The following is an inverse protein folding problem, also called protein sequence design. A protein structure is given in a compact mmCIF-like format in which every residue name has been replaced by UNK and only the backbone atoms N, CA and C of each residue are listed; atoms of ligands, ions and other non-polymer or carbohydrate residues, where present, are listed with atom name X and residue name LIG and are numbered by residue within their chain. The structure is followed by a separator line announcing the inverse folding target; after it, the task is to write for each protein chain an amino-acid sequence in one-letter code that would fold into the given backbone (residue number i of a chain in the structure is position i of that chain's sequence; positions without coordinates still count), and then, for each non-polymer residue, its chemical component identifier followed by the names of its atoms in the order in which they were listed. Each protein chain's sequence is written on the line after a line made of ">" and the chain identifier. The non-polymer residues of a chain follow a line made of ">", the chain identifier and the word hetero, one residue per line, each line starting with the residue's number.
data_IF_572639908969
#
_entry.id   IF_572639908969
#
_cell.length_a   1.000
_cell.length_b   1.000
_cell.length_c   1.000
_cell.angle_alpha   90.00
_cell.angle_beta   90.00
_cell.angle_gamma   90.00
#
_symmetry.space_group_name_H-M   'P 1'
#
loop_
_entity.id
_entity.type
_entity.pdbx_description
1 polymer ?
#
# COMPACT_ATOMS: atom_id res chain seq x y z
N UNK A 1 -18.88 1.09 -5.93
CA UNK A 1 -19.80 1.78 -4.74
C UNK A 1 -19.61 0.23 -4.24
N UNK A 2 -19.57 -0.09 -2.51
CA UNK A 2 -19.82 -1.06 -2.40
C UNK A 2 -21.01 -2.09 -2.73
N UNK A 3 -22.43 -1.31 -3.14
CA UNK A 3 -23.06 -2.38 -3.83
C UNK A 3 -22.72 -2.99 -4.61
N UNK A 4 -21.77 -2.53 -5.56
CA UNK A 4 -21.11 -3.05 -6.78
C UNK A 4 -20.04 -4.33 -6.68
N UNK A 5 -19.07 -4.52 -5.77
CA UNK A 5 -18.07 -4.92 -5.53
C UNK A 5 -18.00 -6.18 -6.15
N UNK A 6 -18.62 -7.67 -5.31
CA UNK A 6 -18.85 -8.67 -6.28
C UNK A 6 -19.56 -8.16 -7.75
N UNK A 7 -20.23 -8.01 -8.31
CA UNK A 7 -19.56 -8.07 -9.44
C UNK A 7 -18.95 -7.80 -10.13
N UNK A 8 -18.34 -6.77 -10.04
CA UNK A 8 -16.83 -5.89 -10.73
C UNK A 8 -15.64 -6.88 -10.37
N UNK A 9 -16.05 -7.40 -9.25
CA UNK A 9 -14.99 -8.58 -9.14
C UNK A 9 -14.90 -10.14 -9.55
N UNK A 10 -15.89 -10.01 -10.28
CA UNK A 10 -16.37 -11.01 -11.19
C UNK A 10 -15.93 -10.80 -12.86
N UNK A 11 -16.65 -10.04 -12.82
CA UNK A 11 -15.67 -8.89 -14.70
C UNK A 11 -14.22 -9.04 -14.63
N UNK A 12 -13.77 -8.62 -13.40
CA UNK A 12 -12.29 -8.76 -13.43
C UNK A 12 -12.20 -10.15 -13.39
N UNK A 13 -12.18 -10.89 -12.65
CA UNK A 13 -11.72 -12.63 -13.12
C UNK A 13 -12.15 -12.99 -14.29
N UNK A 14 -13.06 -12.59 -14.91
CA UNK A 14 -13.41 -13.22 -16.48
C UNK A 14 -12.13 -12.41 -17.63
N UNK A 15 -11.49 -11.00 -17.24
CA UNK A 15 -10.90 -10.57 -18.30
C UNK A 15 -9.58 -10.73 -17.95
N UNK A 16 -9.21 -10.73 -16.69
CA UNK A 16 -7.76 -10.48 -16.46
C UNK A 16 -6.43 -11.54 -16.48
N UNK A 17 -6.31 -11.73 -17.04
CA UNK A 17 -5.03 -12.68 -17.42
C UNK A 17 -3.78 -12.59 -16.15
N UNK A 18 -3.26 -13.61 -15.40
CA UNK A 18 -2.56 -14.00 -14.09
C UNK A 18 -1.49 -12.83 -14.64
N UNK A 19 -0.86 -13.25 -16.05
CA UNK A 19 0.53 -11.89 -16.21
C UNK A 19 0.25 -10.81 -16.42
N UNK A 20 -0.86 -10.30 -16.10
CA UNK A 20 -1.05 -8.25 -16.39
C UNK A 20 -1.18 -8.24 -14.39
N UNK A 21 -1.44 -9.07 -13.72
CA UNK A 21 -1.37 -9.05 -12.21
C UNK A 21 -0.23 -7.85 -11.87
N UNK A 22 1.22 -7.79 -12.53
CA UNK A 22 2.02 -6.88 -11.81
C UNK A 22 1.58 -5.59 -12.51
N UNK A 23 1.34 -5.62 -13.85
CA UNK A 23 0.72 -4.32 -14.21
C UNK A 23 -0.40 -3.43 -13.22
N UNK A 24 -1.39 -4.21 -12.93
CA UNK A 24 -2.58 -3.90 -12.45
C UNK A 24 -2.12 -3.79 -11.28
N UNK A 25 -1.59 -3.78 -10.44
CA UNK A 25 -1.13 -4.46 -8.81
C UNK A 25 0.11 -2.93 -8.97
N UNK A 26 0.38 -2.39 -9.78
CA UNK A 26 1.60 -1.09 -9.61
C UNK A 26 0.54 0.04 -10.62
N UNK A 27 -0.72 -0.35 -11.53
CA UNK A 27 -1.78 0.91 -11.46
C UNK A 27 -2.37 1.31 -10.65
N UNK A 28 -2.87 0.06 -9.43
CA UNK A 28 -3.93 0.55 -8.59
C UNK A 28 -2.81 0.65 -7.24
N UNK A 29 -1.72 1.22 -7.28
CA UNK A 29 -1.03 1.95 -5.76
C UNK A 29 -0.18 3.21 -6.49
N UNK A 30 -0.11 2.84 -7.52
CA UNK A 30 0.67 4.71 -7.83
C UNK A 30 -0.97 5.48 -8.28
N UNK A 31 -2.05 5.12 -9.12
CA UNK A 31 -3.27 5.94 -9.14
C UNK A 31 -4.29 5.47 -8.36
N UNK A 32 -4.40 4.94 -7.62
CA UNK A 32 -5.53 4.66 -6.45
C UNK A 32 -5.42 4.91 -4.92
N UNK A 33 -4.37 3.47 -4.67
CA UNK A 33 -4.33 3.44 -3.23
C UNK A 33 -3.48 4.75 -2.74
N UNK A 34 -2.09 4.87 -3.44
CA UNK A 34 -1.67 6.35 -2.98
C UNK A 34 -2.42 7.56 -3.10
N UNK A 35 -3.41 8.01 -3.60
CA UNK A 35 -3.96 9.22 -3.63
C UNK A 35 -5.49 9.17 -3.20
N UNK A 36 -5.90 8.09 -2.71
CA UNK A 36 -7.50 7.78 -2.75
C UNK A 36 -7.91 6.99 -1.44
N UNK A 37 -7.00 7.71 -0.28
CA UNK A 37 -6.96 6.97 1.31
C UNK A 37 -8.79 6.62 1.48
N UNK A 38 -9.63 7.33 1.37
CA UNK A 38 -11.01 7.13 1.57
C UNK A 38 -11.50 5.96 1.18
N UNK A 39 -10.96 5.29 -0.16
CA UNK A 39 -11.31 4.25 -0.54
C UNK A 39 -11.01 2.98 -0.72
N UNK A 40 -10.01 3.10 0.67
CA UNK A 40 -9.14 1.57 0.86
C UNK A 40 -9.84 0.62 1.43
N UNK A 41 -10.83 1.13 2.31
CA UNK A 41 -11.46 0.08 2.76
C UNK A 41 -12.36 -0.80 1.33
N UNK A 42 -12.99 -0.10 0.71
CA UNK A 42 -13.37 -0.54 -0.66
C UNK A 42 -12.53 -1.82 -1.75
N UNK A 43 -11.40 -0.74 -1.69
CA UNK A 43 -10.29 -1.61 -2.81
C UNK A 43 -10.16 -3.00 -1.78
N UNK A 44 -9.88 -3.28 -0.47
CA UNK A 44 -9.67 -4.52 0.41
C UNK A 44 -10.65 -5.58 0.23
N UNK A 45 -12.26 -4.43 0.52
CA UNK A 45 -13.54 -5.67 -0.06
C UNK A 45 -13.33 -6.22 -1.26
N UNK A 46 -13.04 -5.49 -2.13
CA UNK A 46 -12.66 -5.73 -3.96
C UNK A 46 -11.73 -7.31 -3.83
N UNK A 47 -10.80 -6.89 -3.28
CA UNK A 47 -9.70 -7.88 -3.20
C UNK A 47 -9.97 -9.38 -2.60
N UNK A 48 -11.32 -9.11 -1.41
CA UNK A 48 -11.76 -10.05 -0.62
C UNK A 48 -12.86 -10.99 -1.42
N UNK A 49 -13.10 -10.46 -2.49
CA UNK A 49 -13.95 -10.95 -3.55
C UNK A 49 -13.18 -11.41 -4.25
N UNK A 50 -12.02 -11.59 -4.95
CA UNK A 50 -11.36 -12.29 -5.85
C UNK A 50 -10.92 -13.55 -5.57
N UNK A 51 -10.61 -13.30 -3.97
CA UNK A 51 -10.71 -14.92 -3.15
C UNK A 51 -8.89 -15.55 -3.49
N UNK A 52 -8.92 -16.50 -3.87
CA UNK A 52 -8.08 -17.82 -4.39
C UNK A 52 -7.66 -16.67 -5.71
N UNK A 53 -7.78 -16.25 -6.56
CA UNK A 53 -7.75 -15.89 -7.94
C UNK A 53 -6.76 -14.64 -7.78
N UNK A 54 -7.22 -13.57 -6.52
CA UNK A 54 -6.80 -12.31 -6.30
C UNK A 54 -5.28 -12.99 -5.80
N UNK A 55 -4.91 -13.64 -5.39
CA UNK A 55 -3.75 -14.11 -4.65
C UNK A 55 -2.06 -13.05 -5.38
N UNK A 56 -2.33 -13.65 -6.47
CA UNK A 56 -1.11 -13.27 -7.19
C UNK A 56 -0.93 -11.31 -7.49
N UNK A 57 -2.29 -11.03 -7.49
CA UNK A 57 -2.55 -9.36 -7.50
C UNK A 57 -2.56 -9.04 -5.90
N UNK A 58 -2.91 -9.69 -5.20
CA UNK A 58 -2.37 -9.07 -3.78
C UNK A 58 -0.46 -9.09 -3.76
N UNK A 59 -0.34 -9.95 -3.90
CA UNK A 59 1.35 -9.86 -4.22
C UNK A 59 1.97 -9.02 -5.13
N UNK A 60 1.41 -8.56 -6.03
CA UNK A 60 2.16 -7.31 -6.98
C UNK A 60 1.45 -6.11 -6.63
N UNK A 61 0.57 -6.19 -5.55
CA UNK A 61 0.51 -4.72 -4.99
C UNK A 61 1.19 -4.28 -4.03
N UNK A 62 1.94 -5.58 -3.02
CA UNK A 62 2.15 -5.60 -1.93
C UNK A 62 3.76 -4.95 -2.33
N UNK A 63 4.31 -5.99 -3.28
CA UNK A 63 5.40 -5.48 -3.88
C UNK A 63 5.62 -3.88 -4.48
N UNK A 64 4.55 -3.64 -5.37
CA UNK A 64 4.66 -2.33 -5.58
C UNK A 64 4.55 -1.32 -4.47
N UNK A 65 4.02 -1.49 -3.30
CA UNK A 65 3.91 -0.68 -1.94
C UNK A 65 4.84 -0.78 -1.47
N UNK A 66 5.73 -1.46 -1.28
CA UNK A 66 7.36 -1.39 -0.75
C UNK A 66 8.04 -0.96 -1.56
N UNK A 67 7.77 -1.21 -3.18
CA UNK A 67 8.70 0.15 -4.02
C UNK A 67 8.46 1.36 -4.20
N UNK A 68 7.42 1.61 -3.62
CA UNK A 68 7.04 3.19 -4.29
C UNK A 68 7.18 3.69 -2.51
N UNK A 69 7.52 2.65 -1.87
CA UNK A 69 7.67 3.00 -0.25
C UNK A 69 9.04 3.93 -0.75
N UNK A 70 9.82 2.51 -0.75
CA UNK A 70 11.12 2.72 -0.72
C UNK A 70 11.88 4.63 -1.69
N UNK A 71 10.91 4.22 -2.65
CA UNK A 71 10.82 5.53 -3.97
C UNK A 71 11.00 7.00 -3.26
N UNK A 72 9.84 7.17 -2.70
CA UNK A 72 9.77 8.31 -1.65
C UNK A 72 9.85 8.26 -0.32
N UNK A 73 10.73 7.47 0.28
CA UNK A 73 12.24 7.59 1.34
C UNK A 73 13.35 8.34 0.75
N UNK A 74 13.76 8.12 -0.64
CA UNK A 74 15.14 8.03 -0.63
C UNK A 74 14.24 9.58 -1.46
N UNK A 75 13.46 9.94 -1.23
CA UNK A 75 13.02 11.98 -2.35
C UNK A 75 13.47 12.30 -1.78
N UNK A 76 14.62 13.69 -2.24
CA UNK A 76 15.13 14.58 -1.56
C UNK A 76 14.30 15.58 -1.30
N UNK A 77 12.92 15.32 -1.99
CA UNK A 77 11.65 16.12 -1.38
C UNK A 77 10.60 15.55 0.23
N UNK A 78 11.13 14.96 0.64
CA UNK A 78 10.19 13.75 1.20
C UNK A 78 10.19 14.67 2.54
N UNK A 79 10.49 15.40 3.05
CA UNK A 79 10.68 16.57 4.44
C UNK A 79 10.31 17.39 3.69
N UNK A 80 10.00 18.15 3.06
CA UNK A 80 9.62 19.28 2.52
C UNK A 80 8.71 19.27 1.79
N UNK A 81 8.10 18.34 0.77
CA UNK A 81 7.00 18.52 -0.06
C UNK A 81 5.70 17.67 0.32
N UNK A 82 4.61 18.70 0.88
CA UNK A 82 3.45 18.04 1.87
C UNK A 82 3.18 16.93 0.90
N UNK A 83 2.84 16.77 -0.50
CA UNK A 83 2.38 15.69 -1.39
C UNK A 83 2.99 14.43 -1.47
N UNK A 84 4.03 14.51 -1.05
CA UNK A 84 5.10 13.09 -0.95
C UNK A 84 4.80 12.77 0.24
N UNK A 85 4.73 13.44 1.59
CA UNK A 85 4.84 12.93 2.78
C UNK A 85 3.04 12.57 2.68
N UNK A 86 1.87 12.90 1.76
CA UNK A 86 0.53 12.51 1.89
C UNK A 86 0.72 11.25 1.01
N UNK A 87 1.29 11.58 0.32
CA UNK A 87 1.57 9.73 -0.40
C UNK A 87 2.00 8.22 0.34
N UNK A 88 3.03 9.03 1.07
CA UNK A 88 3.83 8.22 1.89
C UNK A 88 3.03 7.72 3.00
N UNK A 89 2.03 8.61 3.90
CA UNK A 89 1.21 8.23 4.60
C UNK A 89 0.27 7.35 4.31
N UNK A 90 -0.81 7.28 3.20
CA UNK A 90 -1.64 6.62 2.41
C UNK A 90 -1.46 5.56 2.66
N UNK A 91 0.14 4.82 1.90
CA UNK A 91 0.76 3.88 1.39
C UNK A 91 1.08 2.94 2.98
N UNK A 92 1.55 3.42 3.82
CA UNK A 92 1.40 3.06 4.99
C UNK A 92 -0.25 2.73 5.69
N UNK A 93 -1.21 3.21 5.54
CA UNK A 93 -2.08 2.98 6.22
C UNK A 93 -2.98 1.78 5.06
N UNK A 94 -2.30 1.66 3.95
CA UNK A 94 -2.84 0.79 3.24
C UNK A 94 -2.40 -0.79 3.41
N UNK A 95 -1.16 -0.40 3.77
CA UNK A 95 0.27 -1.49 4.12
C UNK A 95 -0.57 -1.61 5.78
N UNK A 96 -0.83 -1.58 6.72
CA UNK A 96 -1.56 -1.42 7.64
C UNK A 96 -2.74 -2.47 7.57
N UNK A 97 -4.05 -2.14 6.83
CA UNK A 97 -4.96 -2.56 6.86
C UNK A 97 -4.65 -3.73 5.79
N UNK A 98 -3.76 -4.43 4.73
CA UNK A 98 -4.06 -5.08 4.25
C UNK A 98 -2.84 -6.25 4.83
N UNK A 99 -2.11 -5.56 5.85
CA UNK A 99 -1.45 -7.00 6.43
C UNK A 99 -1.77 -7.03 7.99
N UNK A 100 -1.16 -6.45 8.74
CA UNK A 100 -1.59 -6.55 9.93
C UNK A 100 -3.03 -6.15 10.63
N UNK A 101 -4.18 -5.87 10.33
CA UNK A 101 -5.47 -5.85 10.78
C UNK A 101 -5.97 -7.28 10.15
N UNK A 102 -5.24 -7.92 9.04
CA UNK A 102 -5.47 -9.02 8.36
C UNK A 102 -4.57 -10.27 9.21
N UNK A 103 -4.09 -10.19 10.02
CA UNK A 103 -2.77 -10.90 10.92
C UNK A 103 -1.71 -11.59 10.08
N UNK A 104 -1.37 -10.83 9.03
CA UNK A 104 -0.34 -10.75 8.28
C UNK A 104 0.77 -10.20 8.93
N UNK A 105 2.25 -10.44 8.90
CA UNK A 105 3.05 -9.72 9.31
C UNK A 105 3.70 -8.94 8.36
N UNK A 106 4.46 -7.77 8.97
CA UNK A 106 5.51 -7.19 8.05
C UNK A 106 6.41 -7.41 8.13
N UNK A 107 7.17 -7.99 7.36
CA UNK A 107 8.84 -8.91 7.45
C UNK A 107 9.54 -7.67 7.48
N UNK A 108 10.59 -7.72 8.70
CA UNK A 108 11.46 -7.00 8.49
C UNK A 108 12.54 -6.71 7.42
N UNK A 109 12.64 -8.02 6.35
CA UNK A 109 13.53 -7.76 5.36
C UNK A 109 12.36 -7.11 4.47
N UNK A 110 11.32 -7.26 4.06
CA UNK A 110 10.89 -6.07 3.43
C UNK A 110 10.69 -4.40 4.12
N UNK A 111 10.79 -4.10 5.32
CA UNK A 111 10.48 -3.32 5.67
C UNK A 111 10.47 -3.04 7.23
N UNK A 112 11.40 -2.66 7.60
CA UNK A 112 12.38 -2.14 8.98
C UNK A 112 11.64 -0.99 9.56
N UNK A 113 10.26 -1.00 10.44
CA UNK A 113 10.25 -0.12 10.85
C UNK A 113 10.84 0.52 11.61
N UNK A 114 11.55 -0.42 12.10
CA UNK A 114 12.17 0.08 13.29
C UNK A 114 13.79 1.15 13.38
N UNK A 115 14.37 0.16 12.11
CA UNK A 115 15.79 0.73 11.31
C UNK A 115 15.30 2.09 10.70
N UNK A 116 14.02 2.11 10.62
CA UNK A 116 13.42 3.51 9.84
C UNK A 116 13.18 4.69 10.69
N UNK A 117 12.69 4.30 11.74
CA UNK A 117 12.56 5.44 13.19
C UNK A 117 13.86 6.06 13.08
N UNK A 118 15.06 5.07 13.54
CA UNK A 118 16.32 5.35 13.91
C UNK A 118 16.87 6.39 12.81
N UNK A 119 16.97 6.31 11.87
CA UNK A 119 17.53 6.55 10.69
C UNK A 119 16.85 8.01 10.00
N UNK A 120 15.82 7.33 10.27
CA UNK A 120 14.70 9.08 10.57
C UNK A 120 14.86 10.29 11.36
N UNK A 121 14.89 9.66 12.49
CA UNK A 121 16.08 10.81 13.75
C UNK A 121 17.65 10.78 13.10
N UNK A 122 18.40 10.46 12.57
CA UNK A 122 19.92 10.76 12.39
C UNK A 122 19.87 11.66 10.91
N UNK A 123 18.56 11.34 9.84
CA UNK A 123 18.68 12.34 8.93
C UNK A 123 17.48 13.31 8.88
N UNK A 124 17.10 13.60 10.20
CA UNK A 124 15.79 14.63 10.30
C UNK A 124 14.40 14.40 9.11
N UNK A 125 14.45 12.84 8.95
CA UNK A 125 13.06 12.69 8.39
C UNK A 125 12.03 12.11 9.08
N UNK A 126 11.97 12.70 10.27
CA UNK A 126 10.92 11.97 11.14
C UNK A 126 9.93 12.59 10.68
N UNK A 127 9.50 13.72 10.37
CA UNK A 127 8.53 14.43 9.65
C UNK A 127 7.54 14.01 8.86
N UNK A 128 8.16 12.86 8.30
CA UNK A 128 7.79 11.92 7.09
C UNK A 128 7.92 10.66 7.53
N UNK A 129 8.58 10.25 8.59
CA UNK A 129 8.77 8.57 9.00
C UNK A 129 7.88 8.44 10.13
N UNK A 130 7.87 9.17 10.75
CA UNK A 130 6.93 8.85 11.74
C UNK A 130 5.34 8.88 11.82
N UNK A 131 4.58 10.07 11.24
CA UNK A 131 3.45 9.68 10.62
C UNK A 131 3.22 8.39 9.61
N UNK A 132 4.09 7.38 8.79
CA UNK A 132 3.95 6.55 7.99
C UNK A 132 4.31 5.43 9.07
N UNK A 133 4.81 5.44 9.85
CA UNK A 133 4.55 4.27 10.52
C UNK A 133 3.77 4.37 11.95
N UNK A 134 3.36 5.33 11.95
CA UNK A 134 2.05 5.46 12.79
C UNK A 134 1.17 4.77 12.43
N UNK A 135 0.67 5.28 11.04
CA UNK A 135 -0.30 5.07 10.21
C UNK A 135 -0.44 3.09 9.44
N UNK A 136 1.19 2.33 9.27
CA UNK A 136 1.00 1.27 9.70
C UNK A 136 0.38 0.73 10.77
N UNK A 137 0.94 1.08 11.87
CA UNK A 137 0.61 0.71 13.04
C UNK A 137 -1.07 0.71 13.89
N UNK A 138 -1.59 1.59 13.27
CA UNK A 138 -3.09 1.91 13.47
C UNK A 138 -4.13 0.95 12.65
N UNK A 139 -2.78 -0.20 11.57
CA UNK A 139 -3.71 -0.93 10.58
C UNK A 139 -4.82 -2.22 11.49
#
# INVERSE_FOLDING_TARGET
>A
SPSNVEPKAQELKDMLAPKYFGWLGNYLVVKRISTQPNFHSLYLAFLDQLGDYGKGLVEAILSSVYLNVGKLLRSPKITTSTSEKSLLKNLGSWLGQITLARNRPILQLMLDCKELLFQGYETGMLIAVTPFVAKILEG
#
